data_IF_624011347692
#
_entry.id   IF_624011347692
#
_cell.length_a   1.000
_cell.length_b   1.000
_cell.length_c   1.000
_cell.angle_alpha   90.00
_cell.angle_beta   90.00
_cell.angle_gamma   90.00
#
_symmetry.space_group_name_H-M   'P 1'
#
loop_
_entity.id
_entity.type
_entity.pdbx_description
1 polymer ?
#
# COMPACT_ATOMS: atom_id res chain seq x y z
N UNK A 1 -16.89 -9.19 -13.77
CA UNK A 1 -15.65 -9.29 -12.81
C UNK A 1 -14.43 -10.07 -13.21
N UNK A 2 -13.37 -9.39 -13.45
CA UNK A 2 -12.37 -9.78 -13.99
C UNK A 2 -10.93 -10.35 -13.11
N UNK A 3 -10.32 -11.30 -13.00
CA UNK A 3 -9.43 -11.70 -12.22
C UNK A 3 -7.75 -11.97 -12.98
N UNK A 4 -6.86 -11.89 -12.27
CA UNK A 4 -5.54 -12.40 -12.36
C UNK A 4 -4.88 -12.12 -11.85
N UNK A 5 -4.07 -13.38 -11.89
CA UNK A 5 -3.13 -13.76 -10.84
C UNK A 5 -1.84 -13.86 -11.56
N UNK A 6 -0.34 -13.92 -10.81
CA UNK A 6 0.42 -13.93 -10.94
C UNK A 6 1.60 -13.90 -10.26
N UNK A 7 2.19 -15.40 -9.95
CA UNK A 7 3.47 -15.75 -8.69
C UNK A 7 4.58 -15.36 -8.93
N UNK A 8 5.79 -14.65 -8.46
CA UNK A 8 6.95 -14.18 -8.89
C UNK A 8 7.83 -14.36 -7.95
N UNK A 9 9.13 -14.66 -8.60
CA UNK A 9 10.28 -14.72 -7.30
C UNK A 9 11.23 -13.48 -7.29
N UNK A 10 11.32 -12.52 -5.99
CA UNK A 10 11.64 -11.44 -6.17
C UNK A 10 13.16 -11.52 -6.40
N UNK A 11 14.00 -12.46 -6.69
CA UNK A 11 15.20 -12.46 -6.50
C UNK A 11 15.46 -12.21 -8.04
N UNK A 12 14.90 -12.49 -8.97
CA UNK A 12 14.65 -12.34 -10.79
C UNK A 12 13.66 -11.26 -11.24
N UNK A 13 12.45 -10.80 -10.27
CA UNK A 13 11.64 -10.31 -11.57
C UNK A 13 12.16 -8.40 -11.94
N UNK A 14 12.21 -8.10 -12.60
CA UNK A 14 12.00 -6.90 -13.45
C UNK A 14 10.44 -6.16 -13.17
N UNK A 15 10.58 -5.18 -12.02
CA UNK A 15 9.41 -4.47 -11.69
C UNK A 15 8.99 -3.39 -13.03
N UNK A 16 9.79 -2.74 -13.98
CA UNK A 16 8.86 -2.05 -15.00
C UNK A 16 8.28 -3.44 -15.65
N UNK A 17 8.75 -4.68 -16.09
CA UNK A 17 7.81 -5.52 -16.50
C UNK A 17 6.64 -5.89 -16.28
N UNK A 18 6.51 -6.09 -15.18
CA UNK A 18 5.27 -6.24 -14.01
C UNK A 18 4.98 -5.18 -14.04
N UNK A 19 4.91 -4.23 -13.88
CA UNK A 19 4.10 -2.59 -13.83
C UNK A 19 3.41 -2.60 -15.17
N UNK A 20 4.02 -2.64 -16.53
CA UNK A 20 3.71 -2.93 -17.92
C UNK A 20 2.24 -4.20 -18.34
N UNK A 21 2.84 -5.13 -17.62
CA UNK A 21 1.84 -6.28 -17.94
C UNK A 21 0.27 -5.56 -16.98
N UNK A 22 0.86 -5.24 -15.72
CA UNK A 22 -0.61 -5.27 -14.88
C UNK A 22 -1.43 -3.89 -16.08
N UNK A 23 -0.87 -3.02 -16.09
CA UNK A 23 -1.30 -1.62 -16.58
C UNK A 23 -1.83 -2.36 -18.11
N UNK A 24 -1.44 -3.21 -18.66
CA UNK A 24 -1.80 -4.05 -20.22
C UNK A 24 -3.62 -4.88 -19.72
N UNK A 25 -3.45 -5.68 -18.54
CA UNK A 25 -4.53 -6.04 -17.99
C UNK A 25 -5.69 -4.80 -17.19
N UNK A 26 -4.94 -3.79 -17.13
CA UNK A 26 -6.11 -3.03 -16.55
C UNK A 26 -7.00 -2.24 -17.90
N UNK A 27 -5.94 -1.63 -18.74
CA UNK A 27 -6.27 -0.96 -19.89
C UNK A 27 -7.79 -1.92 -20.81
N UNK A 28 -7.17 -3.15 -20.67
CA UNK A 28 -7.95 -3.90 -21.33
C UNK A 28 -9.18 -4.53 -20.21
N UNK A 29 -9.01 -4.14 -19.17
CA UNK A 29 -9.90 -4.23 -18.16
C UNK A 29 -10.99 -3.30 -17.76
N UNK A 30 -10.50 -1.99 -18.12
CA UNK A 30 -11.70 -1.18 -17.78
C UNK A 30 -12.07 -0.18 -19.34
N UNK A 31 -11.68 -0.83 -20.34
CA UNK A 31 -12.05 -0.68 -21.62
C UNK A 31 -13.57 0.40 -21.65
N UNK A 32 -14.74 0.16 -20.81
CA UNK A 32 -15.38 0.71 -20.96
C UNK A 32 -15.75 1.82 -20.04
N UNK A 33 -14.32 2.53 -19.36
CA UNK A 33 -14.14 3.95 -19.18
C UNK A 33 -14.46 5.09 -19.90
N UNK A 34 -14.84 6.17 -19.78
CA UNK A 34 -13.98 7.07 -20.78
C UNK A 34 -12.71 7.31 -21.13
N UNK A 35 -12.10 7.74 -22.28
CA UNK A 35 -10.56 8.13 -22.13
C UNK A 35 -9.92 8.57 -21.34
N UNK A 36 -9.89 9.90 -21.00
CA UNK A 36 -9.33 10.36 -20.07
C UNK A 36 -9.34 10.04 -18.81
N UNK A 37 -10.65 9.93 -18.20
CA UNK A 37 -10.81 9.58 -16.58
C UNK A 37 -9.41 7.72 -16.48
N UNK A 38 -10.19 7.06 -17.64
CA UNK A 38 -9.13 6.02 -17.74
C UNK A 38 -7.59 6.18 -17.72
N UNK A 39 -7.43 7.09 -18.61
CA UNK A 39 -5.82 7.70 -18.12
C UNK A 39 -5.33 7.86 -16.93
N UNK A 40 -6.17 8.56 -16.17
CA UNK A 40 -5.50 9.34 -15.15
C UNK A 40 -5.53 8.14 -13.85
N UNK A 41 -6.56 7.16 -14.77
CA UNK A 41 -6.93 5.80 -13.33
C UNK A 41 -5.88 4.95 -13.31
N UNK A 42 -5.41 4.54 -14.45
CA UNK A 42 -4.05 3.79 -14.92
C UNK A 42 -2.81 4.49 -14.38
N UNK A 43 -2.91 6.13 -14.77
CA UNK A 43 -1.62 6.49 -13.86
C UNK A 43 -1.60 6.06 -12.68
N UNK A 44 -2.60 6.35 -11.77
CA UNK A 44 -2.69 5.88 -10.06
C UNK A 44 -2.05 4.08 -10.02
N UNK A 45 -3.04 3.59 -10.46
CA UNK A 45 -2.75 1.98 -10.35
C UNK A 45 -1.55 2.01 -11.03
N UNK A 46 -0.58 2.77 -11.87
CA UNK A 46 0.67 2.08 -12.18
C UNK A 46 1.92 2.54 -11.13
N UNK A 47 1.21 4.01 -10.43
CA UNK A 47 2.07 4.44 -9.16
C UNK A 47 2.04 3.48 -8.34
N UNK A 48 0.53 3.04 -7.66
CA UNK A 48 0.31 1.98 -6.50
C UNK A 48 1.64 1.14 -6.66
N UNK A 49 1.63 0.17 -8.08
CA UNK A 49 1.92 -0.99 -8.10
C UNK A 49 3.87 -1.09 -8.32
N UNK A 50 3.91 0.24 -8.91
CA UNK A 50 5.32 0.18 -8.84
C UNK A 50 5.84 0.58 -7.02
N UNK A 51 5.37 1.43 -6.18
CA UNK A 51 5.70 1.76 -5.41
C UNK A 51 5.60 0.26 -4.25
N UNK A 52 4.44 -0.40 -4.62
CA UNK A 52 4.65 -1.67 -3.74
C UNK A 52 5.40 -2.63 -4.01
N UNK A 53 5.73 -3.05 -5.56
CA UNK A 53 6.74 -3.24 -5.74
C UNK A 53 8.22 -3.37 -5.24
N UNK A 54 8.29 -1.91 -5.30
CA UNK A 54 9.45 -1.25 -4.77
C UNK A 54 9.87 -1.69 -3.01
N UNK A 55 8.56 -1.41 -2.11
CA UNK A 55 8.66 -1.83 -0.91
C UNK A 55 8.84 -2.86 -0.45
N UNK A 56 7.81 -4.08 -1.19
CA UNK A 56 8.18 -5.78 -1.34
C UNK A 56 9.69 -6.11 -1.44
N UNK A 57 10.43 -5.33 -2.02
CA UNK A 57 12.04 -5.84 -2.90
C UNK A 57 12.55 -4.86 -1.67
N UNK A 58 12.77 -4.00 -1.27
CA UNK A 58 13.43 -3.73 -0.25
C UNK A 58 13.34 -3.69 0.86
N UNK A 59 11.98 -3.64 1.61
CA UNK A 59 11.55 -3.77 2.98
C UNK A 59 10.98 -5.60 3.24
N UNK A 60 10.12 -6.07 2.10
CA UNK A 60 9.81 -7.22 2.82
C UNK A 60 10.56 -8.02 3.05
N UNK A 61 11.79 -8.46 2.80
CA UNK A 61 12.94 -9.39 3.39
C UNK A 61 12.55 -10.76 2.86
N UNK A 62 11.21 -11.67 2.34
CA UNK A 62 10.70 -12.36 2.11
C UNK A 62 11.60 -12.88 0.22
N UNK A 63 11.07 -14.17 -0.13
CA UNK A 63 11.57 -14.77 -1.76
C UNK A 63 10.08 -14.56 -2.71
N UNK A 64 9.10 -14.56 -2.31
CA UNK A 64 7.87 -14.63 -2.93
C UNK A 64 7.26 -13.66 -3.02
N UNK A 65 6.23 -13.31 -4.18
CA UNK A 65 5.04 -12.53 -4.41
C UNK A 65 4.11 -12.71 -5.12
N UNK A 66 2.85 -13.17 -4.68
CA UNK A 66 2.00 -12.95 -5.16
C UNK A 66 0.87 -12.11 -5.39
N UNK A 67 0.84 -11.76 -6.99
CA UNK A 67 -0.17 -10.64 -7.14
C UNK A 67 -1.49 -10.97 -7.58
N UNK A 68 -2.92 -10.30 -7.04
CA UNK A 68 -3.82 -11.00 -6.95
C UNK A 68 -4.56 -9.78 -7.70
N UNK A 69 -5.08 -9.23 -8.80
CA UNK A 69 -6.09 -8.15 -9.36
C UNK A 69 -7.23 -8.45 -9.67
N UNK A 70 -8.04 -7.60 -9.23
CA UNK A 70 -9.48 -7.65 -9.72
C UNK A 70 -10.34 -6.57 -9.97
N UNK A 71 -10.97 -6.72 -10.23
CA UNK A 71 -11.63 -5.54 -11.58
C UNK A 71 -13.29 -6.09 -11.26
N UNK A 72 -13.93 -4.86 -10.68
CA UNK A 72 -15.33 -5.30 -10.43
C UNK A 72 -15.72 -3.92 -11.31
N UNK A 73 -17.33 -3.91 -10.95
CA UNK A 73 -18.44 -2.63 -11.71
C UNK A 73 -18.02 -1.20 -11.14
N UNK A 74 -17.55 -1.15 -10.01
CA UNK A 74 -17.07 0.25 -9.33
C UNK A 74 -15.90 -0.23 -8.28
N UNK A 75 -15.11 -0.79 -8.57
CA UNK A 75 -13.65 -0.72 -8.19
C UNK A 75 -12.40 -1.38 -8.89
N UNK A 76 -11.67 -1.28 -8.56
CA UNK A 76 -10.34 -2.34 -8.55
C UNK A 76 -9.65 -2.66 -7.36
N UNK A 77 -9.48 -3.90 -7.03
CA UNK A 77 -8.48 -3.78 -5.60
C UNK A 77 -7.21 -5.11 -6.22
N UNK A 78 -6.51 -4.82 -5.77
CA UNK A 78 -4.95 -5.38 -5.55
C UNK A 78 -4.38 -6.04 -4.46
N UNK A 79 -3.86 -7.18 -4.58
CA UNK A 79 -3.86 -7.92 -3.34
C UNK A 79 -2.05 -8.18 -3.65
N UNK A 80 -1.09 -7.42 -2.79
CA UNK A 80 -0.02 -8.16 -2.80
C UNK A 80 0.30 -9.49 -1.46
N UNK A 81 0.48 -10.49 -2.16
CA UNK A 81 1.16 -11.01 -0.83
C UNK A 81 2.22 -11.78 -1.20
N UNK A 82 3.14 -11.71 0.17
CA UNK A 82 4.34 -12.32 0.16
C UNK A 82 4.95 -13.09 1.28
N UNK A 83 5.49 -13.66 1.36
CA UNK A 83 6.26 -14.51 2.62
C UNK A 83 7.22 -13.31 3.58
N UNK A 84 7.24 -12.74 3.59
CA UNK A 84 8.32 -11.56 4.29
C UNK A 84 7.76 -11.35 5.72
N UNK A 85 9.20 -10.63 6.72
CA UNK A 85 9.09 -10.67 7.60
C UNK A 85 7.85 -9.33 8.81
N UNK A 86 7.13 -9.50 8.18
CA UNK A 86 5.94 -9.03 8.71
C UNK A 86 6.25 -7.05 8.19
N UNK A 87 5.12 -6.70 8.24
CA UNK A 87 5.30 -5.28 8.48
C UNK A 87 5.86 -4.56 9.26
N UNK A 88 7.08 -3.89 9.48
CA UNK A 88 7.87 -3.30 10.49
C UNK A 88 6.93 -1.20 10.81
N UNK A 89 6.47 -1.46 11.83
CA UNK A 89 5.93 -0.14 12.21
C UNK A 89 7.00 0.63 12.92
N UNK A 90 7.01 2.12 12.54
CA UNK A 90 8.58 2.62 13.31
C UNK A 90 7.72 4.14 13.26
N UNK A 91 7.56 4.98 14.29
CA UNK A 91 7.73 6.21 13.74
C UNK A 91 8.78 7.65 14.74
N UNK A 92 8.87 8.49 13.69
CA UNK A 92 9.63 8.88 14.49
C UNK A 92 8.81 10.33 14.90
N UNK A 93 8.15 10.30 14.49
CA UNK A 93 7.27 11.71 14.80
C UNK A 93 5.67 11.44 15.61
N UNK A 94 5.49 9.97 16.16
CA UNK A 94 5.07 9.92 17.55
C UNK A 94 5.57 9.35 18.92
N UNK A 95 5.06 9.85 20.26
CA UNK A 95 5.85 10.01 21.03
C UNK A 95 4.88 7.69 21.29
N UNK A 96 3.82 7.91 21.31
CA UNK A 96 3.55 6.08 21.18
C UNK A 96 4.53 5.40 20.93
N UNK A 97 5.35 5.26 20.01
CA UNK A 97 6.16 4.45 19.53
C UNK A 97 7.89 5.22 19.30
N UNK A 98 7.66 6.16 20.03
CA UNK A 98 9.65 7.15 20.39
C UNK A 98 10.29 5.99 20.40
N UNK A 99 11.28 5.97 19.19
CA UNK A 99 12.13 4.53 19.44
C UNK A 99 12.08 3.34 19.76
N UNK A 100 10.98 2.65 19.25
CA UNK A 100 10.30 1.80 18.76
C UNK A 100 10.10 1.06 17.74
N UNK A 101 10.11 -0.29 17.42
CA UNK A 101 9.51 -0.86 15.87
C UNK A 101 9.43 -2.12 16.59
N UNK A 102 7.67 -2.37 15.82
CA UNK A 102 7.01 -3.19 16.09
C UNK A 102 6.68 -3.82 14.85
N UNK A 103 6.25 -5.27 14.96
CA UNK A 103 5.96 -6.18 14.07
C UNK A 103 4.70 -6.60 14.68
N UNK A 104 4.03 -7.21 13.76
CA UNK A 104 2.99 -8.55 14.05
C UNK A 104 3.58 -9.78 14.67
N UNK A 105 3.04 -10.24 15.58
CA UNK A 105 1.93 -9.59 16.43
C UNK A 105 1.92 -8.61 16.85
N UNK A 106 1.36 -7.50 16.51
CA UNK A 106 1.37 -6.05 17.31
C UNK A 106 0.92 -5.79 19.15
N UNK A 107 1.90 -5.55 19.66
CA UNK A 107 1.78 -5.59 20.77
C UNK A 107 -0.03 -4.92 21.26
N UNK A 108 -0.50 -5.83 22.42
CA UNK A 108 -1.76 -5.37 22.74
C UNK A 108 -2.17 -3.80 23.08
N UNK A 109 -1.14 -3.45 23.63
CA UNK A 109 -1.26 -1.70 23.94
C UNK A 109 -1.31 -0.92 23.06
N UNK A 110 -0.65 -1.35 21.46
CA UNK A 110 -0.97 -0.61 20.47
C UNK A 110 -1.99 -0.95 19.60
N UNK A 111 -3.15 -2.25 20.22
CA UNK A 111 -4.51 -2.02 19.08
C UNK A 111 -5.28 -1.06 19.45
N UNK A 112 -5.87 -0.77 18.75
CA UNK A 112 -6.85 0.72 18.44
C UNK A 112 -6.15 1.75 18.83
N UNK A 113 -4.80 2.01 18.53
CA UNK A 113 -4.08 3.42 18.71
C UNK A 113 -3.80 3.58 17.08
N UNK A 114 -4.47 5.14 16.73
CA UNK A 114 -3.80 5.16 15.79
C UNK A 114 -2.26 6.14 15.80
N UNK A 115 -1.36 5.79 14.76
CA UNK A 115 0.38 6.41 14.81
C UNK A 115 0.29 7.09 13.85
N UNK A 116 0.80 8.16 13.98
CA UNK A 116 1.05 8.90 12.74
C UNK A 116 2.64 8.66 12.39
N UNK A 117 3.01 7.75 10.67
CA UNK A 117 3.67 7.28 10.22
C UNK A 117 5.00 8.37 9.66
N UNK A 118 3.93 9.47 9.06
CA UNK A 118 4.83 10.52 8.54
C UNK A 118 4.01 11.63 8.66
N UNK A 119 4.89 13.22 8.13
CA UNK A 119 4.19 14.25 8.69
C UNK A 119 4.93 14.71 7.16
N UNK A 120 3.81 15.22 5.93
CA UNK A 120 4.06 16.05 4.85
C UNK A 120 3.71 17.78 4.68
N UNK A 121 3.89 18.09 3.61
CA UNK A 121 3.43 19.48 3.98
C UNK A 121 2.24 19.75 4.80
N UNK A 122 0.86 19.49 3.59
CA UNK A 122 -0.26 19.70 3.71
C UNK A 122 -1.36 18.52 4.76
N UNK A 123 -0.34 17.36 4.96
CA UNK A 123 -1.23 15.89 5.08
C UNK A 123 -0.17 15.01 5.46
N UNK A 124 -0.46 14.30 6.41
CA UNK A 124 0.05 13.17 7.68
C UNK A 124 -0.62 11.87 7.08
N UNK A 125 0.47 10.64 6.82
CA UNK A 125 0.25 9.56 6.38
C UNK A 125 0.16 9.26 8.16
N UNK A 126 -1.23 8.44 8.78
CA UNK A 126 -1.18 7.41 10.15
C UNK A 126 -1.85 6.54 9.37
N UNK A 127 -1.56 5.67 10.77
CA UNK A 127 -1.54 3.91 10.94
C UNK A 127 -2.65 3.92 12.07
N UNK A 128 -4.01 3.17 12.07
CA UNK A 128 -4.19 2.51 12.84
C UNK A 128 -3.84 1.19 12.81
N UNK A 129 -4.03 0.78 14.37
CA UNK A 129 -3.43 -0.87 14.65
C UNK A 129 -4.63 -1.68 14.97
N UNK A 130 -5.59 -1.54 13.78
CA UNK A 130 -7.16 -2.37 13.96
C UNK A 130 -6.87 -3.85 14.74
N UNK A 131 -6.24 -4.33 14.74
CA UNK A 131 -5.94 -5.62 15.38
C UNK A 131 -4.45 -6.20 15.65
N UNK A 132 -3.85 -6.84 16.37
CA UNK A 132 -3.00 -7.97 16.28
C UNK A 132 -2.25 -8.18 15.28
N UNK A 133 -2.79 -8.32 14.10
CA UNK A 133 -1.96 -8.52 12.97
C UNK A 133 -2.98 -7.54 11.52
N UNK A 134 -3.20 -6.58 11.85
CA UNK A 134 -3.92 -5.52 10.88
C UNK A 134 -3.50 -3.89 11.37
N UNK A 135 -3.08 -3.70 10.23
CA UNK A 135 -3.00 -2.30 9.66
C UNK A 135 -4.05 -1.61 8.88
N UNK A 136 -4.21 -0.30 9.05
CA UNK A 136 -5.45 -0.01 8.17
C UNK A 136 -4.67 2.24 8.00
N UNK A 137 -4.18 2.34 6.84
CA UNK A 137 -3.06 3.18 6.46
C UNK A 137 -4.45 4.55 5.83
N UNK A 138 -4.37 5.64 6.31
CA UNK A 138 -5.04 6.67 5.85
C UNK A 138 -3.98 8.06 5.77
N UNK A 139 -4.77 8.96 4.89
CA UNK A 139 -4.45 10.25 5.21
C UNK A 139 -5.14 11.16 5.90
N UNK A 140 -4.62 12.08 6.88
CA UNK A 140 -5.15 13.19 7.31
C UNK A 140 -4.90 14.47 6.76
N UNK A 141 -5.54 15.53 7.05
CA UNK A 141 -5.24 16.95 6.69
C UNK A 141 -4.19 17.35 7.96
N UNK A 142 -3.15 18.08 7.94
CA UNK A 142 -2.38 19.14 8.73
C UNK A 142 -3.07 19.84 9.73
N UNK A 143 -3.29 19.78 10.99
CA UNK A 143 -3.69 20.81 11.35
C UNK A 143 -2.25 22.34 11.65
N UNK A 144 -1.45 21.78 10.96
CA UNK A 144 -0.47 23.02 10.71
C UNK A 144 0.40 23.01 10.25
N UNK A 145 0.68 23.95 9.33
CA UNK A 145 1.65 23.79 8.35
C UNK A 145 3.18 23.53 9.07
N UNK A 146 3.90 22.54 8.15
CA UNK A 146 5.27 22.63 8.01
C UNK A 146 5.89 23.27 7.26
N UNK A 147 7.35 23.74 7.22
CA UNK A 147 8.08 24.05 6.03
C UNK A 147 9.02 22.82 6.05
N UNK A 148 9.07 23.27 4.18
CA UNK A 148 9.44 21.85 3.71
C UNK A 148 11.16 21.13 3.71
N UNK A 149 12.05 21.34 4.85
CA UNK A 149 13.34 21.33 5.44
C UNK A 149 13.22 19.68 5.74
N UNK A 150 11.98 18.99 6.00
CA UNK A 150 11.89 18.00 6.86
C UNK A 150 11.01 16.43 6.19
N UNK A 151 11.28 16.31 4.73
CA UNK A 151 10.77 15.42 4.45
C UNK A 151 11.87 14.05 4.06
N UNK A 152 11.62 12.89 5.08
CA UNK A 152 12.06 11.79 5.30
C UNK A 152 11.86 10.99 4.42
N UNK A 153 11.75 9.78 4.27
CA UNK A 153 11.84 8.73 3.58
C UNK A 153 10.79 7.40 3.81
N UNK A 154 9.47 8.20 3.61
CA UNK A 154 8.87 7.28 3.27
C UNK A 154 7.32 7.53 2.39
N UNK A 155 7.17 8.38 1.32
CA UNK A 155 7.05 8.79 0.23
C UNK A 155 5.77 7.75 -0.27
N UNK A 156 6.26 6.64 -0.36
CA UNK A 156 5.56 5.67 -1.68
C UNK A 156 4.16 4.91 -0.57
N UNK A 157 4.10 4.90 0.89
CA UNK A 157 2.65 4.80 1.44
C UNK A 157 1.96 5.45 1.20
N UNK A 158 2.30 7.10 1.24
CA UNK A 158 1.87 8.09 1.54
C UNK A 158 1.38 7.93 0.42
N UNK A 159 1.74 8.30 -0.91
CA UNK A 159 0.82 8.08 -2.22
C UNK A 159 -0.25 7.06 -2.62
N UNK A 160 0.04 5.82 -1.98
CA UNK A 160 -0.98 4.75 -1.85
C UNK A 160 -1.98 5.26 -1.33
N UNK A 161 -1.63 5.93 -0.19
CA UNK A 161 -2.97 5.99 0.74
C UNK A 161 -3.65 7.52 0.16
N UNK A 162 -2.85 8.47 -0.60
CA UNK A 162 -3.67 9.31 -1.40
C UNK A 162 -4.22 8.64 -2.02
N UNK A 163 -4.25 8.00 -3.08
CA UNK A 163 -4.55 8.11 -4.07
C UNK A 163 -5.68 6.15 -4.37
N UNK A 164 -5.95 5.57 -3.10
CA UNK A 164 -6.67 4.64 -2.72
C UNK A 164 -7.94 5.24 -1.86
N UNK A 165 -8.60 4.58 -1.93
CA UNK A 165 -10.20 5.00 -1.26
C UNK A 165 -9.82 3.90 0.25
N UNK A 166 -9.28 2.45 -0.07
CA UNK A 166 -9.02 1.77 1.21
C UNK A 166 -7.10 1.42 1.07
N UNK A 167 -6.38 1.49 1.77
CA UNK A 167 -5.31 0.57 1.67
C UNK A 167 -5.13 0.14 3.25
N UNK A 168 -5.27 -1.25 3.34
CA UNK A 168 -4.47 -2.13 4.96
C UNK A 168 -3.38 -3.06 4.20
N UNK A 169 -2.90 -3.45 5.66
CA UNK A 169 -2.49 -4.72 5.49
C UNK A 169 -2.45 -5.61 6.64
N UNK A 170 -2.30 -6.84 6.80
CA UNK A 170 -2.35 -7.77 7.23
C UNK A 170 -1.48 -9.08 7.35
N UNK A 171 -1.33 -9.47 8.55
CA UNK A 171 -0.57 -10.91 8.45
C UNK A 171 -1.52 -12.28 8.60
N UNK A 172 -1.29 -13.29 7.89
CA UNK A 172 -1.81 -14.75 8.03
C UNK A 172 -1.62 -14.96 9.37
N UNK A 173 -1.80 -16.19 9.69
CA UNK A 173 -1.54 -17.22 10.32
C UNK A 173 -0.29 -18.43 9.66
N UNK A 174 -0.70 -17.97 8.43
CA UNK A 174 0.22 -19.48 7.61
C UNK A 174 1.58 -18.33 7.33
N UNK A 175 1.82 -17.09 8.00
CA UNK A 175 2.77 -16.01 7.82
C UNK A 175 2.87 -15.05 6.72
N UNK A 176 1.91 -15.11 6.04
CA UNK A 176 1.56 -14.36 4.45
C UNK A 176 1.36 -12.87 4.54
N UNK A 177 2.31 -12.02 4.36
CA UNK A 177 2.17 -10.30 4.38
C UNK A 177 1.61 -10.45 3.03
N UNK A 178 0.24 -9.29 3.55
CA UNK A 178 -0.97 -9.03 2.33
C UNK A 178 -1.21 -7.46 2.47
N UNK A 179 -0.74 -7.17 1.64
CA UNK A 179 -1.47 -5.33 1.38
C UNK A 179 -2.79 -5.80 0.88
N UNK A 180 -3.45 -5.14 0.66
CA UNK A 180 -4.77 -4.74 -0.10
C UNK A 180 -5.06 -3.33 -0.17
N UNK A 181 -5.27 -2.79 -1.70
CA UNK A 181 -5.62 -2.05 -2.18
C UNK A 181 -6.80 -1.93 -2.70
N UNK A 182 -7.78 -0.64 -2.23
CA UNK A 182 -9.18 -0.56 -2.57
C UNK A 182 -9.29 0.28 -3.73
N UNK A 183 -9.36 1.06 -4.83
CA UNK A 183 -9.73 2.05 -5.66
C UNK A 183 -11.02 1.92 -6.33
N UNK A 184 -11.36 3.05 -6.20
CA UNK A 184 -13.35 3.46 -6.55
C UNK A 184 -13.06 3.61 -7.77
N UNK A 185 -13.54 3.40 -8.78
CA UNK A 185 -14.16 3.98 -10.32
C UNK A 185 -15.25 4.53 -9.99
N UNK A 186 -14.69 5.88 -10.23
CA UNK A 186 -15.68 7.14 -10.07
C UNK A 186 -16.23 7.16 -11.46
N UNK A 187 -17.20 6.92 -11.89
CA UNK A 187 -17.80 7.47 -12.99
C UNK A 187 -18.88 8.38 -13.00
#
# INVERSE_FOLDING_TARGET
>A
MKVIEWDIKLDSFNADEIVNDSVNFFQNGLSYLPDEYREGFLIELKIIIFEMLTNVKSHGGGSSLKLKYCIADDHVSLEFISDGNGFRLQSQHDDILKDEVITPPFPDKYVGKQITIYKGIEEELKCNVAGQNKLEFMITPKSVLQTASELHEHFGLQIIATVSEKFEYFKTTDSEDIFLIYKKIKV
#
